data_IF_922617285349
#
_entry.id   IF_922617285349
#
_cell.length_a   1.000
_cell.length_b   1.000
_cell.length_c   1.000
_cell.angle_alpha   90.00
_cell.angle_beta   90.00
_cell.angle_gamma   90.00
#
_symmetry.space_group_name_H-M   'P 1'
#
loop_
_entity.id
_entity.type
_entity.pdbx_description
1 polymer ?
#
# COMPACT_ATOMS: atom_id res chain seq x y z
N UNK A 1 0.01 -11.72 18.19
CA UNK A 1 1.34 -12.20 17.79
C UNK A 1 1.74 -10.80 16.61
N UNK A 2 2.48 -9.38 16.87
CA UNK A 2 2.98 -8.57 16.06
C UNK A 2 3.97 -9.16 15.11
N UNK A 3 4.08 -9.67 14.18
CA UNK A 3 5.13 -10.77 13.41
C UNK A 3 5.91 -9.59 13.28
N UNK A 4 7.03 -9.72 12.87
CA UNK A 4 8.59 -8.66 12.85
C UNK A 4 7.67 -8.49 11.30
N UNK A 5 7.76 -7.13 11.49
CA UNK A 5 7.77 -6.52 10.20
C UNK A 5 8.50 -7.09 8.99
N UNK A 6 8.21 -7.54 7.70
CA UNK A 6 9.21 -8.00 6.89
C UNK A 6 10.81 -6.74 6.47
N UNK A 7 11.64 -7.10 6.70
CA UNK A 7 12.72 -6.58 6.35
C UNK A 7 12.45 -5.84 5.38
N UNK A 8 13.42 -4.55 4.38
CA UNK A 8 12.99 -3.85 3.75
C UNK A 8 13.78 -4.66 2.25
N UNK A 9 14.58 -5.30 2.58
CA UNK A 9 15.88 -6.07 1.51
C UNK A 9 14.77 -7.00 1.08
N UNK A 10 13.90 -7.47 2.11
CA UNK A 10 12.84 -8.85 1.83
C UNK A 10 11.32 -8.35 0.83
N UNK A 11 11.35 -7.19 0.80
CA UNK A 11 9.95 -6.25 0.32
C UNK A 11 9.80 -7.12 -1.07
N UNK A 12 8.26 -7.08 -1.23
CA UNK A 12 7.87 -8.01 -3.01
C UNK A 12 8.02 -6.88 -3.72
N UNK A 13 9.36 -6.28 -4.03
CA UNK A 13 9.17 -5.26 -5.06
C UNK A 13 8.85 -5.96 -6.33
N UNK A 14 9.54 -7.59 -6.86
CA UNK A 14 9.05 -7.91 -8.09
C UNK A 14 7.52 -8.23 -8.22
N UNK A 15 6.95 -8.23 -7.42
CA UNK A 15 5.38 -8.61 -7.35
C UNK A 15 5.01 -7.75 -8.46
N UNK A 16 3.92 -8.49 -9.48
CA UNK A 16 3.33 -8.26 -10.39
C UNK A 16 2.46 -7.06 -10.44
N UNK A 17 1.55 -7.02 -8.41
CA UNK A 17 0.65 -6.36 -7.77
C UNK A 17 0.98 -5.27 -7.57
N UNK A 18 2.37 -4.85 -7.72
CA UNK A 18 3.30 -3.45 -7.12
C UNK A 18 3.03 -3.04 -8.15
N UNK A 19 3.84 -3.47 -9.52
CA UNK A 19 3.87 -2.69 -10.79
C UNK A 19 2.79 -2.40 -10.76
N UNK A 20 1.88 -3.45 -11.26
CA UNK A 20 0.20 -2.81 -11.06
C UNK A 20 -0.14 -1.09 -10.51
N UNK A 21 0.21 -1.31 -9.50
CA UNK A 21 -0.24 -0.37 -8.21
C UNK A 21 0.55 0.65 -8.73
N UNK A 22 1.83 0.57 -8.80
CA UNK A 22 2.75 2.03 -9.57
C UNK A 22 2.50 2.50 -10.64
N UNK A 23 2.26 1.37 -11.26
CA UNK A 23 1.68 2.01 -12.83
C UNK A 23 0.06 2.97 -12.68
N UNK A 24 -0.20 2.35 -11.95
CA UNK A 24 -1.92 3.59 -11.71
C UNK A 24 -1.52 4.69 -10.80
N UNK A 25 -0.60 4.62 -9.97
CA UNK A 25 -0.62 5.69 -9.04
C UNK A 25 0.35 6.85 -9.53
N UNK A 26 1.33 6.86 -10.57
CA UNK A 26 1.90 7.23 -11.50
C UNK A 26 0.57 7.92 -12.65
N UNK A 27 -0.31 7.17 -13.14
CA UNK A 27 -1.46 7.44 -13.81
C UNK A 27 -2.33 8.08 -12.87
N UNK A 28 -1.70 9.01 -11.69
CA UNK A 28 -2.58 9.76 -10.98
C UNK A 28 -4.47 9.42 -9.90
N UNK A 29 -3.86 7.83 -10.17
CA UNK A 29 -5.22 6.99 -9.86
C UNK A 29 -5.07 6.37 -8.45
N UNK A 30 -5.98 6.15 -7.85
CA UNK A 30 -6.04 5.49 -6.17
C UNK A 30 -6.07 4.18 -6.46
N UNK A 31 -5.63 3.54 -5.73
CA UNK A 31 -5.68 2.06 -5.38
C UNK A 31 -5.93 1.07 -3.98
N UNK A 32 -6.52 0.51 -4.20
CA UNK A 32 -6.49 -0.40 -2.94
C UNK A 32 -5.94 -1.71 -3.35
N UNK A 33 -5.13 -2.00 -2.38
CA UNK A 33 -4.75 -3.29 -1.83
C UNK A 33 -5.27 -4.60 -1.17
N UNK A 34 -5.86 -5.35 -1.43
CA UNK A 34 -7.01 -6.25 -1.19
C UNK A 34 -6.66 -7.38 -0.82
N UNK A 35 -6.48 -7.96 0.20
CA UNK A 35 -6.30 -9.77 0.56
C UNK A 35 -6.41 -9.91 1.72
N UNK A 36 -6.30 -11.43 2.06
CA UNK A 36 -5.48 -12.22 3.49
C UNK A 36 -4.45 -12.09 3.95
N UNK A 37 -3.45 -11.27 3.11
CA UNK A 37 -2.01 -11.08 3.73
C UNK A 37 -1.55 -10.54 3.17
N UNK A 38 0.00 -10.00 2.78
CA UNK A 38 0.87 -9.17 1.58
C UNK A 38 0.92 -7.71 1.46
N UNK A 39 -0.45 -7.38 1.78
CA UNK A 39 -0.77 -6.02 1.41
C UNK A 39 0.48 -5.24 2.32
N UNK A 40 0.30 -5.27 3.17
CA UNK A 40 1.81 -4.49 4.06
C UNK A 40 2.78 -4.30 3.47
N UNK A 41 3.03 -5.54 3.46
CA UNK A 41 4.55 -5.61 2.43
C UNK A 41 4.75 -5.24 0.72
N UNK A 42 3.58 -5.10 0.57
CA UNK A 42 3.31 -4.26 -1.07
C UNK A 42 3.33 -3.07 -1.07
N UNK A 43 2.14 -2.60 -0.05
CA UNK A 43 2.16 -0.99 0.72
C UNK A 43 3.59 -0.12 1.07
N UNK A 44 4.31 -1.33 1.63
CA UNK A 44 5.97 -0.92 1.69
C UNK A 44 6.22 -0.96 0.84
N UNK A 45 6.46 -1.53 0.17
CA UNK A 45 7.24 -1.85 -1.25
C UNK A 45 6.94 -0.79 -2.28
N UNK A 46 5.85 -0.40 -2.37
CA UNK A 46 4.85 0.81 -3.30
C UNK A 46 5.68 2.01 -2.94
N UNK A 47 5.55 2.25 -1.17
CA UNK A 47 6.38 3.31 -0.65
C UNK A 47 7.65 3.73 -1.25
N UNK A 48 8.72 2.54 -1.02
CA UNK A 48 9.95 2.74 -1.52
C UNK A 48 9.89 3.10 -3.05
N UNK A 49 9.40 2.61 -3.71
CA UNK A 49 9.41 2.28 -4.95
C UNK A 49 9.24 3.67 -5.75
N UNK A 50 7.44 4.42 -4.91
CA UNK A 50 7.18 6.34 -5.56
C UNK A 50 8.36 6.84 -4.79
N UNK A 51 9.11 6.65 -3.72
CA UNK A 51 10.11 7.45 -3.31
C UNK A 51 11.44 7.36 -4.26
N UNK A 52 11.88 6.34 -4.92
CA UNK A 52 13.23 6.36 -5.74
C UNK A 52 12.60 6.82 -6.96
N UNK A 53 11.69 7.10 -7.71
CA UNK A 53 10.76 7.33 -8.52
C UNK A 53 10.94 9.35 -8.26
N UNK A 54 11.66 9.72 -7.41
CA UNK A 54 11.50 11.01 -7.03
C UNK A 54 10.31 11.96 -7.13
N UNK A 55 9.35 10.97 -6.43
CA UNK A 55 7.73 10.88 -5.29
C UNK A 55 8.36 11.48 -3.72
N UNK A 56 7.29 12.38 -3.14
CA UNK A 56 7.48 12.54 -1.80
C UNK A 56 6.33 11.25 -1.02
N UNK A 57 6.18 10.33 -0.87
CA UNK A 57 5.42 9.43 -0.64
C UNK A 57 5.14 9.36 0.94
N UNK A 58 4.24 9.70 1.97
CA UNK A 58 4.09 9.04 3.29
C UNK A 58 3.52 8.15 3.57
N UNK A 59 4.18 7.02 4.12
CA UNK A 59 3.29 5.66 4.76
C UNK A 59 3.17 6.02 5.82
N UNK A 60 1.79 5.61 6.04
CA UNK A 60 1.03 5.87 7.17
C UNK A 60 0.29 4.20 7.89
N UNK A 61 0.33 4.31 8.96
CA UNK A 61 0.00 2.91 9.68
C UNK A 61 -1.40 4.09 10.75
N UNK A 62 -2.41 3.26 9.89
CA UNK A 62 -3.97 3.80 11.28
C UNK A 62 -4.11 3.40 12.23
N UNK A 63 -3.13 1.87 12.49
CA UNK A 63 -3.03 1.30 14.17
C UNK A 63 -2.30 2.51 14.95
N UNK A 64 -1.61 3.57 14.31
CA UNK A 64 -0.65 4.13 14.93
C UNK A 64 -1.64 5.29 15.70
N UNK A 65 -2.44 5.91 14.64
CA UNK A 65 -3.20 7.47 14.90
C UNK A 65 -3.93 7.09 15.87
N UNK A 66 -4.28 7.95 16.93
CA UNK A 66 -5.29 8.83 18.24
C UNK A 66 -5.80 9.60 18.13
N UNK A 67 -6.86 9.28 18.86
CA UNK A 67 -8.61 10.06 18.33
C UNK A 67 -7.71 11.66 18.66
N UNK A 68 -8.31 12.53 17.59
CA UNK A 68 -7.97 13.63 17.64
C UNK A 68 -7.01 14.35 17.12
N UNK A 69 -6.04 13.40 16.71
CA UNK A 69 -4.50 13.47 15.91
C UNK A 69 -4.54 14.44 14.47
N UNK A 70 -4.05 15.10 13.65
CA UNK A 70 -3.67 16.08 12.53
C UNK A 70 -2.82 14.89 11.96
N UNK A 71 -2.41 15.15 10.67
CA UNK A 71 -1.24 14.85 10.04
C UNK A 71 0.16 14.72 10.49
N UNK A 72 0.45 16.45 11.02
CA UNK A 72 1.41 16.77 12.08
C UNK A 72 1.94 16.31 13.31
N UNK A 73 0.84 15.74 13.70
CA UNK A 73 1.22 15.26 15.09
C UNK A 73 1.09 13.88 14.93
N UNK A 74 1.32 12.88 13.63
CA UNK A 74 1.13 11.36 13.24
C UNK A 74 2.71 11.67 12.69
N UNK A 75 3.34 12.63 11.99
CA UNK A 75 4.41 12.49 11.64
C UNK A 75 5.60 12.80 12.60
N UNK A 76 5.39 13.96 13.40
CA UNK A 76 5.96 14.32 14.34
C UNK A 76 6.48 13.32 15.11
N UNK A 77 5.72 12.20 16.24
CA UNK A 77 5.54 11.27 16.74
C UNK A 77 5.98 9.84 16.31
N UNK A 78 5.93 9.35 14.79
CA UNK A 78 6.25 8.21 14.45
C UNK A 78 7.63 8.84 13.12
N UNK A 79 8.20 9.55 13.31
CA UNK A 79 9.57 9.53 12.26
C UNK A 79 10.46 8.43 11.88
N UNK A 80 10.54 7.78 13.35
CA UNK A 80 11.85 6.97 13.49
C UNK A 80 11.02 5.19 12.76
N UNK A 81 9.55 5.93 12.86
CA UNK A 81 8.74 4.20 13.05
C UNK A 81 8.50 4.15 11.28
N UNK A 82 8.32 5.74 10.53
CA UNK A 82 8.15 5.52 9.16
C UNK A 82 9.65 5.19 8.37
N UNK A 83 11.15 5.82 9.19
CA UNK A 83 11.75 5.66 8.59
C UNK A 83 12.42 3.80 9.07
N UNK A 84 12.52 3.49 9.51
CA UNK A 84 12.03 1.74 9.97
C UNK A 84 11.71 0.81 8.79
N UNK A 85 10.23 1.47 8.91
CA UNK A 85 9.37 0.12 8.23
C UNK A 85 9.68 0.98 6.07
N UNK A 86 10.46 1.87 5.75
CA UNK A 86 10.13 2.34 4.66
C UNK A 86 11.49 2.71 3.78
N UNK A 87 12.68 3.33 5.20
CA UNK A 87 14.12 3.02 4.69
C UNK A 87 14.07 4.73 4.41
N UNK A 88 13.41 5.23 4.25
CA UNK A 88 13.33 6.52 4.17
C UNK A 88 12.76 8.12 5.33
N UNK A 89 13.48 8.78 4.84
CA UNK A 89 12.57 10.01 6.48
C UNK A 89 10.99 10.37 5.65
N UNK A 90 10.18 10.74 6.67
CA UNK A 90 8.95 10.88 6.90
C UNK A 90 8.66 12.04 5.88
N UNK A 91 8.69 12.32 5.00
CA UNK A 91 8.32 13.81 4.45
C UNK A 91 7.62 14.43 4.96
N UNK A 92 8.11 16.21 4.95
CA UNK A 92 7.41 16.92 5.50
C UNK A 92 6.36 17.22 4.73
N UNK A 93 6.84 17.60 3.17
CA UNK A 93 5.95 17.86 2.21
C UNK A 93 5.81 16.81 1.39
N UNK A 94 4.31 15.99 1.33
CA UNK A 94 3.86 14.93 0.70
C UNK A 94 3.10 15.13 -0.44
N UNK A 95 3.61 14.09 -1.69
CA UNK A 95 2.74 14.24 -2.98
C UNK A 95 1.62 13.33 -2.85
N UNK A 96 1.85 12.09 -2.42
CA UNK A 96 1.24 10.89 -2.09
C UNK A 96 1.34 10.34 -0.92
N UNK A 97 0.02 9.59 -0.28
CA UNK A 97 0.14 8.89 1.04
C UNK A 97 -0.73 7.13 0.81
N UNK A 98 -0.01 6.59 1.39
CA UNK A 98 0.23 5.64 1.36
C UNK A 98 -0.83 4.92 2.89
N UNK A 99 -1.98 4.05 2.77
CA UNK A 99 -2.65 4.44 4.13
C UNK A 99 -2.49 2.75 4.42
N UNK A 100 -2.14 1.99 5.46
CA UNK A 100 -1.47 0.88 6.21
C UNK A 100 -3.26 0.31 6.99
N UNK A 101 -3.54 -0.60 6.88
CA UNK A 101 -4.60 -0.94 8.06
C UNK A 101 -6.01 0.04 8.02
N UNK A 102 -6.36 -0.09 6.36
CA UNK A 102 -6.87 1.36 6.62
C UNK A 102 -8.90 0.92 6.75
N UNK A 103 -9.27 -0.56 7.06
CA UNK A 103 -10.28 -1.30 7.45
C UNK A 103 -10.64 -0.18 9.13
N UNK A 104 -10.00 0.46 9.31
CA UNK A 104 -9.67 1.06 10.37
C UNK A 104 -10.76 2.11 10.37
N UNK A 105 -10.45 2.98 9.21
CA UNK A 105 -11.25 4.01 8.72
C UNK A 105 -12.90 3.63 8.46
N UNK A 106 -13.14 2.79 7.79
CA UNK A 106 -14.53 2.20 7.79
C UNK A 106 -15.13 1.69 9.14
N UNK A 107 -14.74 1.20 10.03
CA UNK A 107 -15.24 0.68 11.31
C UNK A 107 -14.96 2.15 12.26
N UNK A 108 -14.54 2.32 11.83
CA UNK A 108 -13.91 3.60 13.24
C UNK A 108 -13.82 5.27 12.64
N UNK A 109 -15.31 5.53 12.01
CA UNK A 109 -15.18 6.83 11.16
C UNK A 109 -14.94 8.01 11.39
N UNK A 110 -15.90 8.15 13.32
CA UNK A 110 -15.59 9.35 13.56
C UNK A 110 -14.37 9.49 14.26
N UNK A 111 -13.22 8.80 14.97
CA UNK A 111 -12.26 8.66 15.50
C UNK A 111 -11.23 8.98 14.31
N UNK A 112 -11.33 8.97 13.11
CA UNK A 112 -10.82 8.96 11.82
C UNK A 112 -11.15 10.06 10.87
N UNK A 113 -12.25 10.79 11.22
CA UNK A 113 -12.80 12.24 10.62
C UNK A 113 -11.85 12.83 9.89
N UNK A 114 -11.47 13.37 11.28
CA UNK A 114 -10.37 15.18 11.17
C UNK A 114 -8.98 14.63 10.36
N UNK A 115 -8.42 13.52 10.95
CA UNK A 115 -7.02 12.62 10.07
C UNK A 115 -7.33 12.61 8.40
N UNK A 116 -8.63 11.77 8.08
CA UNK A 116 -8.89 11.87 7.00
C UNK A 116 -8.95 12.76 5.92
N UNK A 117 -9.65 13.81 6.66
CA UNK A 117 -10.24 15.12 5.94
C UNK A 117 -9.12 15.75 5.57
N UNK A 118 -8.12 15.74 6.01
CA UNK A 118 -6.75 16.74 6.02
C UNK A 118 -5.74 15.56 4.62
N UNK A 119 -6.09 14.56 4.76
CA UNK A 119 -5.34 13.56 4.25
C UNK A 119 -5.76 13.55 2.63
N UNK A 120 -7.06 12.96 2.61
CA UNK A 120 -7.81 12.20 1.43
C UNK A 120 -7.36 12.62 -0.42
N UNK A 121 -7.07 13.74 -0.37
CA UNK A 121 -6.91 14.71 -1.70
C UNK A 121 -5.37 13.93 -1.93
N UNK A 122 -4.53 13.47 -1.60
CA UNK A 122 -3.40 12.90 -1.42
C UNK A 122 -3.52 11.55 -1.45
N UNK A 123 -4.08 10.85 -0.48
CA UNK A 123 -4.64 9.56 -0.69
C UNK A 123 -4.28 8.34 -2.21
N UNK A 124 -3.02 7.97 -2.07
CA UNK A 124 -2.62 7.13 -3.41
C UNK A 124 -2.97 5.79 -3.62
N UNK A 125 -2.33 4.92 -2.21
CA UNK A 125 -2.76 3.75 -2.20
C UNK A 125 -3.16 3.23 -0.88
N UNK A 126 -3.85 2.16 -1.07
CA UNK A 126 -4.39 1.39 0.43
C UNK A 126 -4.68 0.11 0.60
N UNK A 127 -4.27 -0.08 1.87
CA UNK A 127 -4.32 -1.72 2.29
C UNK A 127 -5.24 -1.72 3.08
N UNK A 128 -6.26 -2.53 2.75
CA UNK A 128 -7.56 -3.12 3.71
C UNK A 128 -8.02 -4.72 2.96
N UNK A 129 -8.81 -4.85 4.02
CA UNK A 129 -9.56 -5.99 4.32
C UNK A 129 -10.45 -5.61 2.51
N UNK A 130 -11.15 -6.81 1.93
CA UNK A 130 -11.67 -6.97 0.84
C UNK A 130 -13.09 -6.48 1.20
N UNK A 131 -13.92 -6.73 1.88
CA UNK A 131 -15.02 -6.49 2.95
C UNK A 131 -14.92 -4.84 3.17
N UNK A 132 -13.65 -4.23 3.21
CA UNK A 132 -13.61 -2.67 3.04
C UNK A 132 -13.70 -1.71 2.15
N UNK A 133 -14.16 -2.35 0.87
CA UNK A 133 -13.42 -1.47 -0.02
C UNK A 133 -14.55 -0.64 -0.66
N UNK A 134 -15.76 -1.07 -0.30
CA UNK A 134 -17.01 -0.06 -0.84
C UNK A 134 -17.00 0.76 0.11
N UNK A 135 -16.97 0.43 1.51
CA UNK A 135 -17.24 2.15 2.47
C UNK A 135 -15.42 2.83 1.64
N UNK A 136 -14.88 2.53 2.02
CA UNK A 136 -13.56 3.09 1.65
C UNK A 136 -13.22 3.83 0.19
N UNK A 137 -14.35 3.61 -0.55
CA UNK A 137 -14.49 4.20 -1.61
C UNK A 137 -15.34 5.57 -1.18
N UNK A 138 -16.28 5.64 -0.40
CA UNK A 138 -17.43 6.70 -0.17
C UNK A 138 -16.31 7.31 0.36
N UNK A 139 -15.27 7.07 1.78
CA UNK A 139 -14.56 7.86 2.14
C UNK A 139 -13.35 8.51 1.23
N UNK A 140 -13.01 7.94 0.53
CA UNK A 140 -11.69 8.48 0.14
C UNK A 140 -11.71 8.86 -0.78
N UNK A 141 -12.53 8.07 -2.40
CA UNK A 141 -13.19 7.92 -3.45
C UNK A 141 -12.73 6.63 -4.12
N UNK A 142 -13.49 6.80 -5.69
CA UNK A 142 -13.37 5.49 -6.53
C UNK A 142 -11.90 5.08 -6.82
N UNK A 143 -11.12 4.18 -6.83
CA UNK A 143 -10.15 3.63 -6.89
C UNK A 143 -10.08 1.95 -7.63
N UNK A 144 -8.65 1.74 -8.33
CA UNK A 144 -8.73 0.44 -8.73
C UNK A 144 -8.40 -0.13 -7.41
N UNK A 145 -9.17 -1.61 -7.34
CA UNK A 145 -9.64 -2.89 -6.57
C UNK A 145 -7.80 -4.09 -6.79
N UNK A 146 -6.63 -4.07 -6.26
CA UNK A 146 -5.69 -5.25 -7.01
C UNK A 146 -5.76 -6.10 -5.55
N UNK A 147 -6.24 -7.24 -5.92
CA UNK A 147 -6.35 -8.61 -4.75
C UNK A 147 -4.17 -8.80 -5.09
N UNK A 148 -4.49 -9.38 -3.14
CA UNK A 148 -2.59 -9.80 -3.46
C UNK A 148 -2.59 -11.11 -3.69
N UNK A 149 -2.43 -12.01 -4.23
CA UNK A 149 -2.34 -13.87 -4.75
C UNK A 149 -0.97 -13.94 -3.86
N UNK A 150 -0.28 -12.92 -3.43
CA UNK A 150 1.73 -13.41 -2.51
C UNK A 150 1.23 -13.81 -1.09
N UNK A 151 1.87 -15.07 -0.47
CA UNK A 151 2.13 -15.39 0.65
C UNK A 151 3.35 -14.30 0.83
N UNK A 152 3.65 -13.76 2.10
CA UNK A 152 4.56 -12.47 2.45
C UNK A 152 5.49 -13.76 3.26
N UNK A 153 6.84 -14.11 3.08
CA UNK A 153 8.05 -15.45 3.52
C UNK A 153 7.72 -16.04 2.47
N UNK A 154 7.42 -16.56 1.24
CA UNK A 154 7.63 -17.65 0.44
C UNK A 154 8.35 -16.77 -0.78
N UNK A 155 9.93 -17.31 -0.55
CA UNK A 155 10.59 -16.51 -1.54
C UNK A 155 9.98 -17.35 -3.05
N UNK A 156 9.70 -16.55 -3.87
CA UNK A 156 9.35 -17.30 -5.07
C UNK A 156 10.53 -17.95 -6.00
N UNK A 157 10.12 -18.90 -5.92
CA UNK A 157 11.24 -20.03 -6.37
C UNK A 157 11.72 -18.96 -7.66
N UNK A 158 13.32 -18.61 -7.95
CA UNK A 158 13.53 -18.02 -8.94
C UNK A 158 13.59 -18.64 -10.23
N UNK A 159 12.34 -18.37 -11.19
CA UNK A 159 12.37 -19.38 -12.39
C UNK A 159 13.87 -19.40 -13.05
N UNK A 160 14.70 -20.38 -13.32
CA UNK A 160 15.81 -20.13 -14.05
C UNK A 160 15.19 -19.35 -15.11
N UNK A 161 16.14 -18.55 -14.78
CA UNK A 161 16.43 -17.38 -16.31
C UNK A 161 16.27 -18.24 -17.71
N UNK A 162 16.70 -19.24 -17.93
CA UNK A 162 16.13 -20.50 -19.27
C UNK A 162 14.79 -20.60 -19.70
N UNK A 163 14.09 -20.62 -18.41
CA UNK A 163 12.60 -20.75 -19.02
C UNK A 163 11.98 -19.47 -19.47
N UNK A 164 12.21 -18.42 -19.25
CA UNK A 164 11.70 -16.95 -19.69
C UNK A 164 11.84 -16.97 -21.17
N UNK A 165 12.61 -17.57 -21.66
CA UNK A 165 12.11 -18.01 -23.53
C UNK A 165 11.47 -18.66 -23.92
N UNK A 166 11.12 -19.29 -23.41
CA UNK A 166 9.76 -20.71 -23.91
C UNK A 166 8.20 -20.67 -23.41
N UNK A 167 8.40 -19.61 -22.28
CA UNK A 167 6.86 -19.06 -22.33
C UNK A 167 6.16 -17.88 -23.02
N UNK A 168 7.08 -17.67 -23.91
CA UNK A 168 5.90 -17.22 -25.62
C UNK A 168 5.30 -17.72 -26.04
N UNK A 169 4.36 -19.13 -25.75
CA UNK A 169 3.49 -19.73 -26.50
C UNK A 169 2.79 -20.29 -25.42
N UNK A 170 1.65 -19.13 -25.62
CA UNK A 170 0.11 -19.57 -25.04
C UNK A 170 -0.56 -20.31 -23.88
N UNK A 171 -0.94 -19.98 -22.98
CA UNK A 171 -2.00 -20.16 -22.39
C UNK A 171 -2.42 -19.27 -21.47
N UNK A 172 -3.73 -18.54 -21.65
CA UNK A 172 -4.75 -17.30 -21.65
C UNK A 172 -4.72 -17.25 -19.72
N UNK A 173 -4.67 -16.62 -19.34
CA UNK A 173 -5.05 -16.40 -17.94
C UNK A 173 -6.33 -15.00 -18.48
N UNK A 174 -7.62 -15.62 -18.24
CA UNK A 174 -9.01 -14.80 -18.02
C UNK A 174 -8.84 -13.53 -17.37
N UNK A 175 -8.83 -12.32 -16.95
CA UNK A 175 -8.98 -11.11 -16.43
C UNK A 175 -10.80 -11.25 -16.78
N UNK A 176 -11.29 -11.87 -15.32
CA UNK A 176 -12.90 -11.09 -15.56
C UNK A 176 -12.92 -10.34 -14.57
N UNK A 177 -13.49 -9.41 -15.54
CA UNK A 177 -13.89 -7.63 -14.77
C UNK A 177 -15.51 -8.63 -14.11
N UNK A 178 -16.33 -8.24 -13.14
CA UNK A 178 -17.51 -8.39 -13.25
C UNK A 178 -17.48 -7.62 -11.76
#
# INVERSE_FOLDING_TARGET
>A
MLGEEIPIEKLPYDAPEVSLALSNIMSNRLVYLLGPGGKTAALRALAVMLYKAGMSPLYVKLEWVKYGWSLDDYITRHLDGHLKLVGYPAPREHDAILLDDAELVAEYPRLYEGFVGSIREKVRAVAAREGAVEHLAKILGDGIPIKMNFKPGEARRKLPLGLLGLASLGQIVEVEII
#
